data_IF_830467899491
#
_entry.id   IF_830467899491
#
_cell.length_a   1.000
_cell.length_b   1.000
_cell.length_c   1.000
_cell.angle_alpha   90.00
_cell.angle_beta   90.00
_cell.angle_gamma   90.00
#
_symmetry.space_group_name_H-M   'P 1'
#
loop_
_entity.id
_entity.type
_entity.pdbx_description
1 polymer ?
#
# COMPACT_ATOMS: atom_id res chain seq x y z
N UNK A 1 1.80 -19.03 41.62
CA UNK A 1 2.13 -17.57 41.08
C UNK A 1 2.14 -17.43 39.82
N UNK A 2 1.64 -16.06 39.47
CA UNK A 2 1.67 -15.65 37.99
C UNK A 2 2.57 -14.36 37.97
N UNK A 3 3.63 -14.60 37.04
CA UNK A 3 4.82 -13.92 36.66
C UNK A 3 4.87 -13.55 34.89
N UNK A 4 3.46 -14.19 34.21
CA UNK A 4 3.58 -13.81 33.18
C UNK A 4 2.36 -12.61 32.55
N UNK A 5 1.31 -12.75 32.49
CA UNK A 5 0.78 -11.75 32.01
C UNK A 5 -1.04 -12.16 33.37
N UNK A 6 -1.38 -10.27 33.03
CA UNK A 6 -2.68 -10.55 33.82
C UNK A 6 -4.14 -11.27 33.08
N UNK A 7 -5.38 -11.65 34.05
CA UNK A 7 -6.06 -12.77 33.44
C UNK A 7 -5.86 -13.88 33.01
N UNK A 8 -4.47 -14.43 33.23
CA UNK A 8 -4.17 -16.42 33.49
C UNK A 8 -4.61 -16.51 34.53
N UNK A 9 -5.31 -16.51 35.72
CA UNK A 9 -5.60 -16.44 36.82
C UNK A 9 -6.80 -15.67 36.90
N UNK A 10 -7.76 -16.36 37.02
CA UNK A 10 -9.00 -15.68 37.83
C UNK A 10 -8.52 -14.90 38.88
N UNK A 11 -8.85 -13.75 39.61
CA UNK A 11 -8.35 -13.15 40.29
C UNK A 11 -9.39 -13.33 41.73
N UNK A 12 -10.58 -13.32 41.33
CA UNK A 12 -11.65 -13.37 42.20
C UNK A 12 -11.67 -14.54 42.93
N UNK A 13 -11.53 -15.94 42.66
CA UNK A 13 -11.46 -17.02 42.11
C UNK A 13 -10.39 -17.60 43.56
N UNK A 14 -8.78 -16.44 43.11
CA UNK A 14 -7.74 -16.56 43.47
C UNK A 14 -7.72 -16.12 45.12
N UNK A 15 -8.61 -15.05 45.27
CA UNK A 15 -9.22 -14.19 46.10
C UNK A 15 -9.71 -15.29 47.12
N UNK A 16 -11.06 -15.90 46.56
CA UNK A 16 -11.92 -16.77 47.25
C UNK A 16 -10.95 -18.21 47.92
N UNK A 17 -9.72 -19.38 47.19
CA UNK A 17 -9.16 -19.65 47.43
C UNK A 17 -8.60 -19.74 48.57
N UNK A 18 -7.61 -18.48 48.40
CA UNK A 18 -7.03 -18.06 49.51
C UNK A 18 -7.78 -17.53 51.17
N UNK A 19 -8.66 -16.59 50.94
CA UNK A 19 -9.87 -16.48 52.05
C UNK A 19 -9.97 -17.52 52.98
N UNK A 20 -10.82 -18.92 51.44
CA UNK A 20 -10.93 -20.19 52.45
C UNK A 20 -9.68 -21.38 52.73
N UNK A 21 -8.63 -20.67 53.17
CA UNK A 21 -7.47 -21.59 53.25
C UNK A 21 -7.19 -22.64 52.35
N UNK A 22 -7.89 -22.96 51.27
CA UNK A 22 -7.96 -23.92 50.15
C UNK A 22 -6.27 -23.25 49.42
N UNK A 23 -5.65 -22.62 49.49
CA UNK A 23 -4.55 -21.89 48.89
C UNK A 23 -3.80 -21.43 50.02
N UNK A 24 -2.42 -21.95 50.60
CA UNK A 24 -1.84 -21.29 51.61
C UNK A 24 -1.45 -20.35 51.00
N UNK A 25 -1.40 -19.55 49.75
CA UNK A 25 -0.54 -18.58 49.70
C UNK A 25 -0.48 -17.94 48.01
N UNK A 26 0.02 -17.18 47.30
CA UNK A 26 0.25 -16.66 46.25
C UNK A 26 1.27 -15.31 45.95
N UNK A 27 1.57 -15.76 44.74
CA UNK A 27 2.30 -14.19 44.42
C UNK A 27 2.45 -13.82 42.77
N UNK A 28 2.01 -12.75 42.89
CA UNK A 28 1.54 -12.19 41.34
C UNK A 28 2.74 -11.10 41.23
N UNK A 29 3.32 -11.03 40.21
CA UNK A 29 3.71 -9.45 39.26
C UNK A 29 2.66 -8.85 38.44
N UNK A 30 1.31 -9.68 37.61
CA UNK A 30 0.84 -8.97 37.54
C UNK A 30 -0.57 -9.14 36.90
N UNK A 31 -1.30 -8.16 36.50
CA UNK A 31 -3.00 -7.67 37.01
C UNK A 31 -3.93 -8.02 35.43
N UNK A 32 -4.88 -8.69 35.85
CA UNK A 32 -5.76 -8.08 34.48
C UNK A 32 -5.99 -6.25 34.31
N UNK A 33 -6.28 -5.45 35.31
CA UNK A 33 -5.95 -3.86 35.07
C UNK A 33 -4.57 -3.37 36.07
N UNK A 34 -3.60 -2.76 35.36
CA UNK A 34 -2.82 -1.97 35.89
C UNK A 34 -2.59 -0.69 35.65
N UNK A 35 -2.58 -0.16 36.50
CA UNK A 35 -2.44 -0.20 38.37
C UNK A 35 -3.54 -0.82 38.62
N UNK A 36 -3.96 -1.85 39.44
CA UNK A 36 -4.69 -2.47 40.33
C UNK A 36 -5.85 -1.34 40.94
N UNK A 37 -7.05 -1.36 41.11
CA UNK A 37 -7.92 -0.21 41.91
C UNK A 37 -7.48 -0.75 43.21
N UNK A 38 -7.30 0.56 44.13
CA UNK A 38 -6.91 0.39 45.38
C UNK A 38 -7.58 -1.00 46.89
N UNK A 39 -9.19 -1.12 46.23
CA UNK A 39 -9.89 -1.96 46.60
C UNK A 39 -9.21 -3.39 46.11
N UNK A 40 -8.24 -3.40 45.72
CA UNK A 40 -8.37 -4.69 45.14
C UNK A 40 -8.44 -5.89 46.09
N UNK A 41 -8.90 -6.97 46.29
CA UNK A 41 -8.44 -8.16 47.29
C UNK A 41 -7.03 -8.38 48.02
N UNK A 42 -6.72 -8.46 46.37
CA UNK A 42 -5.20 -9.56 47.05
C UNK A 42 -4.29 -8.32 47.39
N UNK A 43 -4.79 -6.87 47.39
CA UNK A 43 -3.53 -6.07 47.93
C UNK A 43 -3.72 -5.89 49.67
N UNK A 44 -4.93 -6.57 50.04
CA UNK A 44 -4.72 -6.09 51.49
C UNK A 44 -4.79 -7.94 52.43
N UNK A 45 -4.38 -9.21 51.28
CA UNK A 45 -4.05 -10.25 52.06
C UNK A 45 -2.64 -10.63 52.47
N UNK A 46 -2.50 -10.96 53.52
CA UNK A 46 -1.16 -11.31 54.24
C UNK A 46 -0.52 -12.23 53.46
N UNK A 47 -1.23 -13.29 53.07
CA UNK A 47 -0.44 -14.61 52.05
C UNK A 47 -0.05 -14.37 51.07
N UNK A 48 0.06 -13.01 50.49
CA UNK A 48 0.17 -13.00 48.64
C UNK A 48 1.40 -11.78 48.60
N UNK A 49 2.29 -12.03 48.34
CA UNK A 49 3.54 -11.69 47.90
C UNK A 49 3.01 -10.81 46.41
N UNK A 50 3.44 -9.25 46.20
CA UNK A 50 3.14 -8.90 44.81
C UNK A 50 3.68 -7.50 44.82
N UNK A 51 4.03 -7.74 43.21
CA UNK A 51 5.04 -6.93 42.77
C UNK A 51 4.72 -6.18 41.85
N UNK A 52 4.84 -5.01 41.44
CA UNK A 52 4.32 -3.93 40.45
C UNK A 52 4.93 -4.72 39.02
N UNK A 53 4.58 -5.36 38.72
CA UNK A 53 5.07 -5.64 36.90
C UNK A 53 6.80 -5.70 36.73
N UNK A 54 7.39 -6.35 37.72
CA UNK A 54 9.06 -5.86 37.47
C UNK A 54 9.38 -6.70 37.10
N UNK A 55 8.50 -8.40 36.18
CA UNK A 55 9.54 -9.15 35.78
C UNK A 55 10.45 -8.90 34.66
N UNK A 56 10.74 -7.73 34.08
CA UNK A 56 11.37 -7.00 33.27
C UNK A 56 12.64 -5.93 33.77
N UNK A 57 12.49 -5.49 34.89
CA UNK A 57 12.50 -4.61 35.33
C UNK A 57 14.04 -4.75 36.39
N UNK A 58 14.76 -4.98 35.45
CA UNK A 58 16.46 -5.05 35.59
C UNK A 58 17.24 -4.46 34.93
N UNK A 59 17.91 -3.91 35.45
CA UNK A 59 19.68 -3.29 34.84
C UNK A 59 19.79 -4.61 33.15
N UNK A 60 19.70 -5.67 33.35
CA UNK A 60 20.58 -7.08 32.29
C UNK A 60 19.17 -6.98 31.71
N UNK A 61 18.12 -6.87 31.79
CA UNK A 61 17.05 -6.77 30.93
C UNK A 61 16.72 -5.78 29.92
N UNK A 62 16.62 -4.26 30.71
CA UNK A 62 16.55 -3.35 30.49
C UNK A 62 18.37 -2.72 29.07
N UNK A 63 19.04 -3.40 29.58
CA UNK A 63 20.64 -3.11 28.43
C UNK A 63 19.95 -4.33 27.19
N UNK A 64 19.88 -5.55 27.34
CA UNK A 64 19.16 -6.18 26.31
C UNK A 64 18.34 -5.66 25.64
N UNK A 65 17.48 -4.99 25.74
CA UNK A 65 16.00 -4.61 25.17
C UNK A 65 16.76 -3.05 24.45
N UNK A 66 17.51 -2.63 25.30
CA UNK A 66 18.24 -1.76 24.51
C UNK A 66 19.11 -1.53 23.16
N UNK A 67 20.01 -2.80 23.58
CA UNK A 67 20.74 -3.03 22.50
C UNK A 67 20.23 -3.77 21.52
N UNK A 68 19.06 -4.25 21.89
CA UNK A 68 17.99 -5.15 20.51
C UNK A 68 17.72 -3.97 19.67
N UNK A 69 17.03 -3.56 20.00
CA UNK A 69 16.19 -1.79 19.74
C UNK A 69 17.25 -1.07 18.60
N UNK A 70 18.35 -0.99 19.14
CA UNK A 70 19.50 -0.18 18.41
C UNK A 70 20.02 -1.01 17.28
N UNK A 71 20.03 -2.43 17.91
CA UNK A 71 20.44 -3.43 16.54
C UNK A 71 19.55 -3.33 15.03
N UNK A 72 18.17 -3.64 15.68
CA UNK A 72 17.21 -3.19 14.71
C UNK A 72 16.91 -1.80 14.06
N UNK A 73 17.45 -0.62 14.67
CA UNK A 73 17.59 0.24 14.03
C UNK A 73 18.41 0.63 13.27
N UNK A 74 20.27 -0.43 13.48
CA UNK A 74 21.00 -0.47 12.65
C UNK A 74 20.87 -0.67 10.97
N UNK A 75 20.43 -2.12 11.47
CA UNK A 75 19.78 -3.00 10.32
C UNK A 75 19.24 -2.39 9.33
N UNK A 76 17.90 -2.04 9.88
CA UNK A 76 17.20 -1.14 8.55
C UNK A 76 17.75 -0.05 8.39
N UNK A 77 18.68 0.79 8.73
CA UNK A 77 19.13 2.28 8.05
C UNK A 77 20.63 1.47 7.81
N UNK A 78 21.40 0.87 7.67
CA UNK A 78 22.68 0.21 7.05
C UNK A 78 22.32 -0.53 6.06
N UNK A 79 21.26 -1.20 6.15
CA UNK A 79 21.14 -3.09 5.52
C UNK A 79 19.73 -2.87 4.98
N UNK A 80 18.96 -2.08 5.56
CA UNK A 80 17.51 -2.38 4.81
C UNK A 80 16.78 -3.38 5.33
N UNK A 81 17.35 -4.29 5.79
CA UNK A 81 16.37 -5.62 6.61
C UNK A 81 15.97 -5.20 8.06
N UNK A 82 14.10 -5.97 8.08
CA UNK A 82 13.29 -5.52 9.17
C UNK A 82 13.09 -6.48 9.31
N UNK A 83 13.97 -6.94 11.06
CA UNK A 83 13.23 -7.66 11.95
C UNK A 83 12.53 -7.35 13.12
N UNK A 84 11.65 -8.64 13.18
CA UNK A 84 10.45 -8.68 14.64
C UNK A 84 9.63 -7.25 14.09
N UNK A 85 9.14 -6.99 13.26
CA UNK A 85 8.43 -5.81 13.05
C UNK A 85 7.00 -6.12 13.14
N UNK A 86 6.41 -5.02 14.51
CA UNK A 86 4.95 -5.52 15.03
C UNK A 86 3.95 -5.31 13.49
N UNK A 87 4.57 -4.62 12.44
CA UNK A 87 3.42 -3.36 11.67
C UNK A 87 3.46 -3.80 10.20
N UNK A 88 4.77 -4.58 10.19
CA UNK A 88 5.20 -4.68 8.66
C UNK A 88 5.90 -6.45 8.51
N UNK A 89 5.43 -7.22 7.69
CA UNK A 89 6.75 -8.62 7.65
C UNK A 89 7.40 -8.38 7.40
N UNK A 90 8.78 -9.33 8.57
CA UNK A 90 10.43 -9.54 8.25
C UNK A 90 10.42 -10.10 6.69
N UNK A 91 11.19 -8.75 6.05
CA UNK A 91 11.63 -9.43 4.72
C UNK A 91 12.72 -9.25 4.62
N UNK A 92 13.47 -10.01 4.05
CA UNK A 92 15.08 -10.83 3.72
C UNK A 92 15.28 -9.33 2.88
N UNK A 93 16.69 -8.56 3.23
CA UNK A 93 17.26 -7.87 2.49
C UNK A 93 17.38 -8.22 0.54
N UNK A 94 17.33 -9.83 0.47
CA UNK A 94 17.59 -10.28 -1.13
C UNK A 94 16.10 -10.40 -1.57
N UNK A 95 14.71 -11.25 -0.73
CA UNK A 95 14.01 -10.89 -1.14
C UNK A 95 13.02 -9.55 -1.18
N UNK A 96 13.43 -8.53 -0.24
CA UNK A 96 12.94 -7.18 -0.57
C UNK A 96 13.47 -6.58 -1.83
N UNK A 97 14.75 -7.05 -2.48
CA UNK A 97 15.13 -6.30 -3.18
C UNK A 97 14.91 -7.04 -4.94
N UNK A 98 13.65 -8.38 -4.48
CA UNK A 98 13.41 -9.05 -5.60
C UNK A 98 11.60 -8.49 -5.97
N UNK A 99 11.10 -7.97 -4.90
CA UNK A 99 10.31 -7.55 -4.08
C UNK A 99 10.02 -6.18 -4.74
N UNK A 100 11.09 -5.51 -5.22
CA UNK A 100 10.92 -3.68 -5.39
C UNK A 100 10.22 -3.61 -6.44
N UNK A 101 10.31 -4.38 -7.57
CA UNK A 101 9.25 -3.65 -9.15
C UNK A 101 7.93 -3.89 -8.82
N UNK A 102 7.56 -5.21 -7.87
CA UNK A 102 6.63 -5.31 -7.87
C UNK A 102 5.61 -4.42 -6.54
N UNK A 103 6.41 -3.67 -5.66
CA UNK A 103 5.86 -3.05 -4.34
C UNK A 103 5.87 -1.33 -5.42
N UNK A 104 6.70 -1.06 -6.44
CA UNK A 104 6.79 0.75 -7.14
C UNK A 104 5.45 0.48 -7.85
N UNK A 105 5.39 -1.17 -8.91
CA UNK A 105 4.39 -1.41 -9.86
C UNK A 105 2.59 -1.10 -9.07
N UNK A 106 2.76 -1.56 -7.86
CA UNK A 106 1.39 -1.58 -7.19
C UNK A 106 1.25 -0.19 -7.11
N UNK A 107 2.42 0.93 -5.86
CA UNK A 107 2.29 2.14 -5.47
C UNK A 107 1.66 2.92 -6.59
N UNK A 108 2.46 2.41 -8.03
CA UNK A 108 1.91 3.67 -9.33
C UNK A 108 1.02 3.23 -9.83
N UNK A 109 0.06 1.70 -9.72
CA UNK A 109 -1.25 1.56 -9.62
C UNK A 109 -2.04 2.72 -8.77
N UNK A 110 -1.84 2.16 -8.11
CA UNK A 110 -2.66 3.36 -6.55
C UNK A 110 -2.43 4.79 -6.90
N UNK A 111 -1.19 5.31 -7.05
CA UNK A 111 -0.98 7.08 -7.52
C UNK A 111 -2.09 7.32 -8.54
N UNK A 112 -2.21 6.03 -10.07
CA UNK A 112 -2.69 6.37 -10.82
C UNK A 112 -3.99 6.22 -11.01
N UNK A 113 -4.93 5.33 -10.15
CA UNK A 113 -6.39 5.51 -9.41
C UNK A 113 -6.40 6.33 -8.78
N UNK A 114 -5.35 6.99 -7.53
CA UNK A 114 -5.96 8.08 -6.91
C UNK A 114 -6.32 9.48 -7.70
N UNK A 115 -5.64 9.55 -9.01
CA UNK A 115 -5.70 10.68 -9.79
C UNK A 115 -6.90 10.61 -10.64
N UNK A 116 -6.92 9.36 -11.06
CA UNK A 116 -7.85 9.00 -12.23
C UNK A 116 -9.00 9.03 -11.57
N UNK A 117 -9.79 8.44 -10.66
CA UNK A 117 -10.80 8.11 -9.77
C UNK A 117 -11.45 9.04 -9.60
N UNK A 118 -13.04 9.46 -10.10
CA UNK A 118 -13.42 10.19 -9.74
C UNK A 118 -15.03 9.86 -8.19
N UNK A 119 -15.35 10.79 -7.54
CA UNK A 119 -16.46 10.06 -6.98
C UNK A 119 -15.36 9.34 -5.36
N UNK A 120 -15.98 9.49 -4.34
CA UNK A 120 -16.01 8.41 -3.14
C UNK A 120 -15.45 7.29 -3.47
N UNK A 121 -14.20 6.82 -3.16
CA UNK A 121 -13.79 5.22 -3.31
C UNK A 121 -14.43 4.51 -2.02
N UNK A 122 -15.05 3.16 -2.13
CA UNK A 122 -15.47 2.17 -1.78
C UNK A 122 -14.74 0.67 -1.33
N UNK A 123 -14.40 0.62 -2.49
CA UNK A 123 -13.87 -0.88 -2.59
C UNK A 123 -12.39 -0.82 -3.00
N UNK A 124 -11.41 -1.52 -3.39
CA UNK A 124 -10.41 -1.44 -4.15
C UNK A 124 -10.00 -3.45 -4.42
N UNK A 125 -9.82 -3.95 -5.71
CA UNK A 125 -9.95 -5.27 -5.66
C UNK A 125 -8.25 -5.48 -6.21
N UNK A 126 -7.23 -6.06 -5.99
CA UNK A 126 -6.20 -6.62 -6.68
C UNK A 126 -6.10 -7.80 -6.98
N UNK A 127 -6.16 -8.13 -8.08
CA UNK A 127 -5.86 -9.53 -9.04
C UNK A 127 -4.19 -9.83 -9.37
N UNK A 128 -4.13 -10.26 -8.68
CA UNK A 128 -2.37 -11.60 -8.67
C UNK A 128 -2.52 -12.52 -9.61
N UNK A 129 -2.00 -11.95 -10.76
CA UNK A 129 -1.21 -13.37 -11.67
C UNK A 129 0.26 -13.50 -12.08
N UNK A 130 0.44 -14.97 -12.45
CA UNK A 130 1.40 -15.41 -12.68
C UNK A 130 2.59 -15.24 -11.49
N UNK A 131 3.50 -15.04 -11.49
CA UNK A 131 4.67 -14.56 -11.20
C UNK A 131 4.34 -13.74 -10.15
N UNK A 132 3.42 -12.71 -9.79
CA UNK A 132 2.98 -11.77 -8.93
C UNK A 132 2.14 -12.74 -8.31
N UNK A 133 1.67 -13.81 -8.47
CA UNK A 133 0.66 -14.18 -7.43
C UNK A 133 1.78 -15.30 -6.46
N UNK A 134 2.87 -15.65 -6.78
CA UNK A 134 3.76 -16.41 -6.02
C UNK A 134 4.56 -15.54 -4.86
N UNK A 135 4.52 -14.47 -4.78
CA UNK A 135 4.80 -13.39 -4.07
C UNK A 135 4.50 -13.22 -2.77
N UNK A 136 5.02 -12.53 -1.83
CA UNK A 136 4.21 -11.95 -0.50
C UNK A 136 3.22 -10.37 -0.85
N UNK A 137 1.70 -11.01 -1.05
CA UNK A 137 1.19 -9.97 -1.59
C UNK A 137 0.49 -9.04 -0.80
N UNK A 138 0.74 -9.69 0.21
CA UNK A 138 0.15 -8.44 1.54
C UNK A 138 1.03 -7.11 1.92
N UNK A 139 2.46 -6.79 1.00
CA UNK A 139 3.68 -5.73 0.77
C UNK A 139 3.34 -4.89 -0.25
N UNK A 140 3.24 -5.93 -1.32
CA UNK A 140 2.15 -5.13 -2.39
C UNK A 140 0.63 -4.74 -2.64
N UNK A 141 0.08 -5.47 -1.73
CA UNK A 141 -1.04 -4.47 -1.40
C UNK A 141 -1.08 -3.45 -0.85
N UNK A 142 -0.16 -3.59 0.49
CA UNK A 142 0.00 -1.89 1.27
C UNK A 142 0.99 -0.98 0.11
N UNK A 143 1.55 -1.22 -0.78
CA UNK A 143 1.83 -0.34 -1.33
C UNK A 143 1.26 0.47 -2.33
N UNK A 144 0.27 -0.65 -3.03
CA UNK A 144 -0.87 0.01 -3.65
C UNK A 144 -1.57 0.71 -2.84
N UNK A 145 -2.13 0.44 -1.60
CA UNK A 145 -3.42 1.10 -0.76
C UNK A 145 -2.59 2.54 -0.22
N UNK A 146 -1.14 2.83 -0.18
CA UNK A 146 -0.69 3.80 -0.20
C UNK A 146 -0.58 4.87 -1.38
N UNK A 147 0.00 4.39 -2.28
CA UNK A 147 -0.29 4.87 -3.77
C UNK A 147 -2.04 5.69 -3.35
N UNK A 148 -2.87 4.75 -3.41
CA UNK A 148 -4.32 5.04 -3.22
C UNK A 148 -4.24 6.63 -2.61
N UNK A 149 -3.85 6.58 -1.81
CA UNK A 149 -4.47 7.00 -0.46
C UNK A 149 -3.68 8.43 -0.37
N UNK A 150 -1.75 8.62 -0.65
CA UNK A 150 -1.06 9.96 -0.71
C UNK A 150 -1.48 10.69 -0.94
N UNK A 151 -2.26 11.38 -2.21
CA UNK A 151 -2.81 12.34 -2.95
C UNK A 151 -4.06 12.57 -2.18
N UNK A 152 -4.61 12.05 -1.34
CA UNK A 152 -6.39 12.47 -1.19
C UNK A 152 -6.39 12.30 0.44
N UNK A 153 -5.29 12.44 1.29
CA UNK A 153 -5.12 12.48 2.92
C UNK A 153 -4.15 13.37 2.68
N UNK A 154 -4.57 14.38 4.21
CA UNK A 154 -3.46 15.35 4.78
C UNK A 154 -2.73 14.45 6.01
N UNK A 155 -3.13 13.52 6.29
CA UNK A 155 -1.74 12.78 7.12
C UNK A 155 -0.94 11.80 6.06
N UNK A 156 -0.02 11.39 6.72
CA UNK A 156 1.38 10.84 6.40
C UNK A 156 0.84 9.61 6.27
N UNK A 157 0.79 8.96 5.17
CA UNK A 157 0.55 7.62 4.78
C UNK A 157 1.94 7.10 4.04
N UNK A 158 1.87 5.52 4.79
CA UNK A 158 3.07 5.12 4.39
C UNK A 158 2.49 3.18 4.10
N UNK A 159 3.48 2.62 3.69
CA UNK A 159 3.42 1.16 3.47
C UNK A 159 2.60 0.47 4.65
N UNK A 160 2.82 0.91 5.89
CA UNK A 160 2.67 0.00 7.41
C UNK A 160 1.21 0.65 7.91
N UNK A 161 0.91 1.76 7.35
CA UNK A 161 -0.73 2.00 8.17
C UNK A 161 -1.59 2.20 7.24
N UNK A 162 -1.64 2.22 5.51
CA UNK A 162 -2.02 2.45 4.45
C UNK A 162 -3.47 1.64 4.86
N UNK A 163 -2.71 0.25 4.87
CA UNK A 163 -4.20 -0.58 5.35
C UNK A 163 -5.06 -0.03 5.85
N UNK A 164 -4.62 0.03 7.10
CA UNK A 164 -5.55 0.80 8.27
C UNK A 164 -6.58 1.80 8.09
N UNK A 165 -5.90 2.82 7.40
CA UNK A 165 -5.96 4.18 7.03
C UNK A 165 -7.24 3.99 6.12
N UNK A 166 -6.96 3.21 5.26
CA UNK A 166 -8.15 2.76 4.22
C UNK A 166 -9.12 1.76 4.87
N UNK A 167 -9.48 1.30 5.81
CA UNK A 167 -10.34 0.25 6.33
C UNK A 167 -10.97 1.23 7.64
N UNK A 168 -10.64 2.18 8.27
CA UNK A 168 -10.48 3.73 8.83
C UNK A 168 -11.82 4.03 8.12
N UNK A 169 -12.04 4.67 6.60
CA UNK A 169 -12.31 5.13 6.23
C UNK A 169 -13.58 3.96 5.12
N UNK A 170 -13.55 3.17 5.61
CA UNK A 170 -14.77 2.26 5.16
C UNK A 170 -14.40 1.54 3.54
N UNK A 171 -13.08 2.34 2.64
CA UNK A 171 -12.39 1.67 1.79
C UNK A 171 -11.83 -0.07 1.96
N UNK A 172 -12.57 -0.71 1.47
CA UNK A 172 -12.42 -2.10 1.58
C UNK A 172 -11.48 -3.12 0.55
N UNK A 173 -9.98 -3.49 1.09
CA UNK A 173 -9.11 -3.66 -0.08
C UNK A 173 -8.93 -5.05 0.42
N UNK A 174 -9.23 -5.46 -0.62
CA UNK A 174 -9.44 -7.21 -0.83
C UNK A 174 -8.63 -8.01 -2.20
N UNK A 175 -7.67 -9.04 -2.15
CA UNK A 175 -6.63 -9.45 -2.85
C UNK A 175 -7.36 -11.00 -3.50
N UNK A 176 -7.26 -10.81 -5.25
CA UNK A 176 -7.02 -12.19 -5.54
C UNK A 176 -6.17 -12.40 -6.14
N UNK A 177 -5.54 -13.90 -6.29
CA UNK A 177 -4.61 -14.47 -6.62
C UNK A 177 -4.54 -15.44 -7.71
N UNK A 178 -4.20 -15.93 -8.59
CA UNK A 178 -4.11 -17.06 -9.55
C UNK A 178 -2.70 -17.28 -9.92
N UNK A 179 -2.20 -18.59 -10.00
CA UNK A 179 -1.12 -18.85 -10.62
C UNK A 179 -1.23 -19.11 -12.32
N UNK A 180 -2.23 -19.39 -12.68
CA UNK A 180 -1.94 -19.30 -14.31
C UNK A 180 -1.93 -17.94 -15.06
N UNK A 181 -0.67 -18.51 -15.69
CA UNK A 181 -0.30 -17.56 -16.64
C UNK A 181 -1.62 -16.89 -17.78
N UNK A 182 -1.47 -15.88 -18.02
CA UNK A 182 -2.30 -15.42 -18.89
C UNK A 182 -1.26 -15.28 -20.35
N UNK A 183 -1.57 -13.46 -20.99
CA UNK A 183 -0.97 -13.05 -21.66
C UNK A 183 0.43 -12.27 -21.10
N UNK A 184 0.25 -12.43 -20.15
CA UNK A 184 1.43 -11.97 -19.26
C UNK A 184 2.32 -13.11 -18.18
N UNK A 185 3.89 -13.37 -17.87
CA UNK A 185 4.05 -14.02 -16.92
C UNK A 185 3.81 -13.44 -15.76
N UNK A 186 3.58 -12.33 -15.54
CA UNK A 186 3.22 -11.33 -14.13
C UNK A 186 2.53 -10.44 -14.72
N UNK A 187 1.10 -9.92 -13.54
CA UNK A 187 0.18 -9.18 -14.11
C UNK A 187 -0.68 -8.72 -12.45
N UNK A 188 -0.32 -7.42 -12.55
CA UNK A 188 -0.93 -6.73 -11.48
C UNK A 188 -1.63 -5.98 -11.73
N UNK A 189 -3.43 -6.71 -11.87
CA UNK A 189 -4.76 -5.67 -11.66
C UNK A 189 -5.06 -4.69 -11.02
N UNK A 190 -5.92 -3.62 -10.44
CA UNK A 190 -6.73 -3.19 -9.80
C UNK A 190 -7.58 -2.72 -10.62
N UNK A 191 -8.58 -3.01 -9.69
CA UNK A 191 -10.31 -2.67 -9.84
C UNK A 191 -10.73 -1.74 -8.83
N UNK A 192 -10.58 -0.31 -8.49
CA UNK A 192 -11.27 0.70 -8.12
C UNK A 192 -12.21 1.15 -8.12
N UNK A 193 -13.21 0.39 -7.34
CA UNK A 193 -14.99 1.08 -7.39
C UNK A 193 -15.26 1.90 -6.53
N UNK A 194 -15.76 3.13 -6.96
CA UNK A 194 -15.97 4.43 -6.70
C UNK A 194 -17.83 4.11 -6.29
N UNK A 195 -18.31 5.17 -5.96
CA UNK A 195 -20.05 5.93 -5.80
C UNK A 195 -20.64 6.19 -7.67
N UNK A 196 -19.19 6.07 -8.59
CA UNK A 196 -19.63 6.47 -9.82
C UNK A 196 -19.46 5.44 -10.49
N UNK A 197 -18.40 4.62 -10.46
CA UNK A 197 -18.12 3.59 -11.34
C UNK A 197 -17.12 2.86 -11.20
N UNK A 198 -16.42 1.65 -11.87
CA UNK A 198 -14.86 1.13 -11.21
C UNK A 198 -14.14 1.25 -12.53
N UNK A 199 -12.68 1.49 -11.81
CA UNK A 199 -11.68 2.37 -12.75
C UNK A 199 -10.82 0.66 -12.65
N UNK A 200 -10.64 0.56 -13.95
CA UNK A 200 -9.56 -0.33 -13.93
C UNK A 200 -8.29 -0.43 -14.52
N UNK A 201 -7.03 -0.59 -13.70
CA UNK A 201 -5.48 -0.78 -14.38
C UNK A 201 -4.74 -2.42 -14.14
N UNK A 202 -4.07 -2.33 -15.25
CA UNK A 202 -3.71 -3.08 -15.14
C UNK A 202 -1.73 -3.08 -15.22
N UNK A 203 -0.45 -3.47 -14.63
CA UNK A 203 0.50 -3.33 -14.78
C UNK A 203 1.50 -4.52 -15.08
N UNK A 204 2.59 -4.39 -15.95
CA UNK A 204 3.39 -5.67 -15.87
C UNK A 204 4.45 -5.52 -15.87
N UNK A 205 6.03 -6.59 -15.71
CA UNK A 205 7.34 -6.38 -15.99
C UNK A 205 7.40 -7.05 -17.14
N UNK A 206 7.87 -6.14 -17.74
CA UNK A 206 8.71 -6.25 -19.29
C UNK A 206 10.19 -7.05 -19.11
N UNK A 207 10.70 -7.68 -19.04
CA UNK A 207 11.82 -8.09 -18.46
C UNK A 207 12.08 -7.79 -17.56
N UNK A 208 13.54 -7.64 -17.09
CA UNK A 208 13.39 -6.99 -15.37
C UNK A 208 13.38 -6.11 -15.09
N UNK A 209 13.43 -5.12 -15.75
CA UNK A 209 13.76 -3.51 -15.24
C UNK A 209 12.46 -2.16 -15.54
N UNK A 210 10.97 -2.60 -16.20
CA UNK A 210 10.42 -2.32 -17.09
C UNK A 210 9.04 -2.49 -16.45
N UNK A 211 8.40 -1.65 -16.16
CA UNK A 211 7.07 -1.00 -15.70
C UNK A 211 6.05 -0.54 -16.66
N UNK A 212 5.25 -1.83 -17.21
CA UNK A 212 4.89 -1.49 -18.16
C UNK A 212 2.74 -1.69 -17.54
N UNK A 213 2.00 -0.08 -17.99
CA UNK A 213 0.72 -0.46 -18.45
C UNK A 213 0.28 -1.19 -19.49
N UNK A 214 -0.22 -2.30 -19.08
CA UNK A 214 -0.97 -3.18 -20.01
C UNK A 214 -2.42 -2.76 -20.49
N UNK A 215 -3.13 -1.97 -19.49
CA UNK A 215 -4.74 -2.38 -19.27
C UNK A 215 -5.09 -0.86 -18.94
N UNK A 216 -5.95 -0.06 -19.49
CA UNK A 216 -6.88 0.73 -18.58
C UNK A 216 -8.32 0.61 -18.98
N UNK A 217 -9.36 0.77 -17.86
CA UNK A 217 -10.30 0.35 -18.38
C UNK A 217 -10.68 -0.89 -18.94
N UNK A 218 -11.34 -0.92 -20.47
CA UNK A 218 -11.54 -1.72 -21.49
C UNK A 218 -10.42 -2.10 -22.55
N UNK A 219 -9.53 -1.22 -22.38
CA UNK A 219 -8.62 -1.09 -23.79
C UNK A 219 -7.30 -1.71 -23.14
N UNK A 220 -6.46 -2.39 -24.21
CA UNK A 220 -5.29 -2.70 -24.10
C UNK A 220 -4.30 -1.99 -24.65
N UNK A 221 -2.83 -1.68 -24.01
CA UNK A 221 -2.16 -0.89 -24.42
C UNK A 221 -0.80 -1.20 -23.60
N UNK A 222 0.52 -0.29 -24.16
CA UNK A 222 1.84 -0.64 -23.84
C UNK A 222 2.20 0.71 -23.87
N UNK A 223 2.33 1.04 -22.30
CA UNK A 223 2.88 2.58 -21.87
C UNK A 223 3.81 2.08 -20.67
N UNK A 224 4.61 3.12 -20.37
CA UNK A 224 5.55 3.41 -19.72
C UNK A 224 4.88 3.86 -17.97
N UNK A 225 4.82 3.40 -17.11
CA UNK A 225 4.09 3.58 -15.56
C UNK A 225 5.04 4.83 -14.90
N UNK A 226 5.69 5.64 -15.93
CA UNK A 226 6.42 7.19 -14.84
C UNK A 226 6.45 8.15 -15.38
N UNK A 227 6.52 9.27 -14.86
CA UNK A 227 6.71 10.95 -15.42
C UNK A 227 5.20 11.19 -15.45
N UNK A 228 5.23 12.21 -16.36
CA UNK A 228 3.93 12.56 -16.79
C UNK A 228 3.28 12.37 -17.62
N UNK A 229 1.89 11.56 -17.41
CA UNK A 229 1.15 10.67 -18.47
C UNK A 229 0.10 11.67 -18.50
N UNK A 230 -0.31 11.96 -20.26
CA UNK A 230 -1.55 12.43 -20.58
C UNK A 230 -2.34 11.12 -20.79
N UNK A 231 -3.57 10.84 -20.24
CA UNK A 231 -4.80 10.29 -20.93
C UNK A 231 -5.47 10.79 -21.50
N UNK A 232 -6.08 10.22 -22.55
CA UNK A 232 -7.65 10.85 -23.02
C UNK A 232 -7.98 9.73 -23.82
N UNK A 233 -9.52 9.73 -23.58
CA UNK A 233 -10.17 9.12 -24.39
C UNK A 233 -10.99 9.67 -25.92
N UNK A 234 -11.09 9.04 -26.78
CA UNK A 234 -11.30 9.57 -28.15
C UNK A 234 -12.38 9.00 -28.94
N UNK A 235 -13.13 9.22 -30.02
CA UNK A 235 -13.27 8.59 -31.07
C UNK A 235 -12.21 8.49 -32.55
N UNK A 236 -11.41 7.05 -32.89
CA UNK A 236 -10.76 6.75 -33.76
C UNK A 236 -11.27 7.45 -35.07
N UNK A 237 -10.60 8.70 -35.20
CA UNK A 237 -10.60 9.21 -36.31
C UNK A 237 -9.61 9.58 -37.34
N UNK A 238 -9.76 9.97 -38.72
CA UNK A 238 -8.14 11.07 -38.93
C UNK A 238 -7.93 11.87 -38.40
N UNK A 239 -6.76 11.87 -38.74
CA UNK A 239 -6.21 13.51 -38.35
C UNK A 239 -5.78 13.89 -36.77
N UNK A 240 -6.92 13.00 -35.87
CA UNK A 240 -6.09 13.00 -33.96
C UNK A 240 -5.21 13.33 -34.11
N UNK A 241 -4.09 12.06 -34.20
CA UNK A 241 -3.00 12.66 -33.39
C UNK A 241 -2.13 13.34 -33.92
N UNK A 242 -2.47 13.85 -34.80
CA UNK A 242 -1.44 14.81 -35.98
C UNK A 242 -1.95 16.05 -35.27
N UNK A 243 -3.61 16.58 -34.70
CA UNK A 243 -3.50 17.70 -34.21
C UNK A 243 -2.83 17.73 -32.72
N UNK A 244 -3.00 16.32 -31.96
CA UNK A 244 -2.38 16.46 -30.74
C UNK A 244 -0.65 16.42 -30.76
N UNK A 245 -0.18 15.79 -31.80
CA UNK A 245 1.01 16.38 -32.01
C UNK A 245 1.21 17.84 -32.33
N UNK A 246 0.58 18.31 -33.11
CA UNK A 246 0.86 19.85 -33.57
C UNK A 246 0.34 20.89 -32.37
N UNK A 247 -0.43 20.74 -31.40
CA UNK A 247 -0.59 21.03 -29.95
C UNK A 247 0.32 20.98 -28.89
N UNK A 248 1.15 19.80 -29.12
CA UNK A 248 2.06 19.92 -28.11
C UNK A 248 3.36 20.29 -28.68
N UNK A 249 3.46 20.34 -29.92
CA UNK A 249 4.42 21.39 -30.56
C UNK A 249 4.44 22.44 -30.59
N UNK A 250 3.24 22.78 -30.75
CA UNK A 250 3.05 24.89 -30.43
C UNK A 250 3.58 25.10 -29.14
N UNK A 251 3.13 24.43 -27.95
CA UNK A 251 3.22 24.59 -26.82
C UNK A 251 4.30 24.01 -26.31
N UNK A 252 5.91 23.76 -26.63
CA UNK A 252 6.79 22.79 -26.44
C UNK A 252 6.86 22.01 -25.92
N UNK A 253 6.45 20.99 -26.00
CA UNK A 253 5.94 20.23 -24.59
C UNK A 253 6.41 18.95 -25.71
N UNK A 254 7.24 18.00 -25.18
CA UNK A 254 7.75 16.93 -25.89
C UNK A 254 7.04 15.53 -25.58
N UNK A 255 6.72 15.20 -26.75
CA UNK A 255 5.73 13.41 -26.51
C UNK A 255 7.24 12.55 -26.62
N UNK A 256 7.59 11.78 -25.21
CA UNK A 256 8.83 10.69 -25.07
C UNK A 256 8.32 10.00 -25.84
N UNK A 257 7.20 8.94 -25.51
CA UNK A 257 6.04 7.97 -26.17
C UNK A 257 4.79 8.17 -26.51
N UNK A 258 4.02 7.44 -27.38
CA UNK A 258 2.76 7.59 -27.63
C UNK A 258 2.15 6.59 -27.91
N UNK A 259 1.38 5.66 -27.23
CA UNK A 259 0.05 4.40 -27.29
C UNK A 259 -1.13 4.63 -26.98
N UNK A 260 -1.82 4.27 -28.21
CA UNK A 260 -3.12 4.36 -28.73
C UNK A 260 -3.64 2.80 -28.53
N UNK A 261 -4.84 2.80 -27.45
CA UNK A 261 -5.44 1.08 -27.71
C UNK A 261 -6.77 1.13 -28.39
N UNK A 262 -7.39 0.74 -28.86
CA UNK A 262 -8.84 0.71 -29.59
C UNK A 262 -9.15 -0.41 -29.78
N UNK A 263 -10.88 -0.85 -29.46
CA UNK A 263 -11.67 -2.06 -29.41
C UNK A 263 -11.24 -2.65 -30.92
N UNK A 264 -12.16 -1.27 -31.62
CA UNK A 264 -11.95 -1.99 -33.12
C UNK A 264 -11.81 -0.19 -33.67
N UNK A 265 -11.42 -0.69 -35.02
CA UNK A 265 -11.51 0.51 -35.94
C UNK A 265 -12.97 1.29 -36.58
N UNK A 266 -11.99 2.75 -36.10
CA UNK A 266 -13.27 3.75 -35.75
C UNK A 266 -13.94 4.17 -34.87
N UNK A 267 -13.80 2.90 -33.56
CA UNK A 267 -14.53 2.77 -32.55
C UNK A 267 -13.97 4.12 -31.34
N UNK A 268 -14.43 3.80 -29.82
CA UNK A 268 -13.85 4.11 -28.95
C UNK A 268 -12.08 3.91 -28.65
N UNK A 269 -11.73 4.91 -28.26
CA UNK A 269 -10.34 4.56 -28.12
C UNK A 269 -9.32 5.27 -27.11
N UNK A 270 -8.49 4.89 -26.42
CA UNK A 270 -7.68 5.73 -25.90
C UNK A 270 -6.78 6.09 -25.88
N UNK A 271 -5.84 6.46 -25.26
CA UNK A 271 -4.02 7.00 -26.07
C UNK A 271 -3.43 7.76 -24.60
N UNK A 272 -2.36 7.54 -24.63
CA UNK A 272 -1.58 7.65 -23.22
C UNK A 272 -0.45 7.75 -23.95
N UNK A 273 0.45 9.07 -23.46
CA UNK A 273 1.52 9.70 -23.65
C UNK A 273 2.21 10.28 -22.79
N UNK A 274 3.42 9.57 -22.53
CA UNK A 274 4.54 9.98 -21.64
C UNK A 274 5.07 11.43 -22.72
N UNK A 275 5.16 12.32 -21.45
CA UNK A 275 5.41 14.01 -21.57
C UNK A 275 6.96 13.89 -21.10
N UNK A 276 7.82 14.74 -21.30
CA UNK A 276 8.75 15.53 -21.25
C UNK A 276 8.91 16.08 -19.46
N UNK A 277 7.01 17.02 -19.74
CA UNK A 277 6.80 17.81 -18.70
C UNK A 277 5.29 17.81 -18.62
N UNK A 278 5.45 18.50 -17.62
CA UNK A 278 3.61 19.27 -17.17
C UNK A 278 2.72 20.08 -18.89
N UNK A 279 2.28 19.70 -19.51
CA UNK A 279 1.47 20.48 -20.13
C UNK A 279 0.85 21.86 -19.82
N UNK A 280 0.95 23.05 -20.35
CA UNK A 280 0.27 24.12 -19.89
C UNK A 280 -1.17 24.09 -20.19
N UNK A 281 -1.88 24.44 -18.93
CA UNK A 281 -3.48 24.81 -19.14
C UNK A 281 -4.25 24.95 -20.79
N UNK A 282 -3.54 25.97 -21.10
CA UNK A 282 -3.81 26.50 -22.32
C UNK A 282 -3.71 25.54 -23.15
N UNK A 283 -2.45 24.48 -23.37
CA UNK A 283 -2.77 23.13 -24.52
C UNK A 283 -3.39 22.51 -24.14
N UNK A 284 -3.59 22.06 -23.04
CA UNK A 284 -4.66 21.08 -22.06
C UNK A 284 -6.37 21.32 -22.54
N UNK A 285 -6.54 23.12 -22.99
CA UNK A 285 -8.03 23.63 -23.02
C UNK A 285 -8.15 23.23 -24.72
N UNK A 286 -7.07 23.59 -25.14
CA UNK A 286 -6.83 22.99 -26.56
C UNK A 286 -7.21 21.46 -27.10
N UNK A 287 -6.89 21.34 -26.42
CA UNK A 287 -7.18 19.23 -26.68
C UNK A 287 -8.43 19.04 -26.42
N UNK A 288 -8.82 19.42 -25.14
CA UNK A 288 -10.20 19.48 -24.65
C UNK A 288 -11.35 20.00 -25.96
N UNK A 289 -10.87 21.06 -25.95
CA UNK A 289 -11.80 21.54 -27.37
C UNK A 289 -12.24 20.39 -28.61
N UNK A 290 -11.43 19.89 -28.40
CA UNK A 290 -11.24 18.81 -29.89
C UNK A 290 -13.05 17.91 -30.12
N UNK A 291 -13.75 17.47 -30.93
CA UNK A 291 -15.10 17.09 -30.99
C UNK A 291 -15.19 15.87 -30.78
N UNK A 292 -13.85 15.40 -30.79
CA UNK A 292 -13.67 13.52 -30.36
C UNK A 292 -13.24 13.14 -29.73
N UNK A 293 -12.54 13.80 -28.65
CA UNK A 293 -12.03 13.81 -27.62
C UNK A 293 -12.99 13.84 -26.39
N UNK A 294 -12.99 12.44 -25.37
CA UNK A 294 -14.11 12.47 -24.48
C UNK A 294 -13.87 12.97 -23.04
N UNK A 295 -12.59 12.70 -22.70
CA UNK A 295 -12.14 12.60 -21.49
C UNK A 295 -10.35 12.97 -21.76
N UNK A 296 -9.82 14.00 -20.91
CA UNK A 296 -8.58 14.24 -20.39
C UNK A 296 -8.02 14.17 -19.20
N UNK A 297 -7.10 13.33 -18.77
CA UNK A 297 -6.24 13.35 -17.44
C UNK A 297 -5.07 13.36 -17.67
N UNK A 298 -4.40 14.12 -16.76
CA UNK A 298 -3.01 14.33 -16.49
C UNK A 298 -2.69 13.70 -15.16
N UNK A 299 -1.96 12.57 -15.55
CA UNK A 299 -0.97 11.71 -14.15
C UNK A 299 0.12 11.90 -14.17
N UNK A 300 0.72 12.19 -12.89
CA UNK A 300 2.08 12.26 -12.77
C UNK A 300 2.58 10.86 -11.75
N UNK A 301 3.29 10.23 -12.32
CA UNK A 301 3.65 9.12 -11.48
C UNK A 301 5.40 9.49 -11.08
N UNK A 302 6.09 9.18 -10.17
CA UNK A 302 7.48 9.06 -9.82
C UNK A 302 8.08 8.58 -11.41
N UNK A 303 9.48 9.25 -11.55
CA UNK A 303 10.36 9.33 -12.59
C UNK A 303 10.42 7.67 -12.56
N UNK A 304 11.09 7.71 -14.28
CA UNK A 304 11.29 6.24 -14.29
C UNK A 304 13.04 5.63 -13.32
N UNK A 305 12.95 4.64 -12.49
CA UNK A 305 13.97 4.37 -11.34
C UNK A 305 14.02 4.96 -10.33
N UNK A 306 13.00 5.72 -9.84
CA UNK A 306 12.97 6.58 -8.65
C UNK A 306 12.12 5.08 -7.93
N UNK A 307 12.64 4.29 -6.81
CA UNK A 307 12.22 3.67 -6.01
C UNK A 307 11.07 4.45 -5.22
N UNK A 308 10.27 3.44 -4.47
CA UNK A 308 9.21 3.91 -3.33
C UNK A 308 10.25 4.80 -2.22
N UNK A 309 9.50 5.56 -1.42
CA UNK A 309 10.29 6.23 -0.37
C UNK A 309 10.33 5.11 0.93
N UNK A 310 9.81 4.33 0.67
CA UNK A 310 9.73 3.04 2.17
C UNK A 310 10.92 1.98 1.85
N UNK A 311 11.55 2.45 0.50
CA UNK A 311 12.90 1.18 -0.09
C UNK A 311 13.64 2.33 0.02
N UNK A 312 14.96 2.08 1.03
CA UNK A 312 16.13 2.69 1.20
C UNK A 312 17.35 2.65 -0.02
#
# INVERSE_FOLDING_TARGET
INCARGGIVNEEALAEGLRSGHLAGAALDVFVQEPPPADHPLLKMANVVLTPHLGASTVEAQTSVAVEAAQLLIDYLSRGAVGFAVNMAAVDPTELAEMRLYVDMARRLGLLHSQMCQGAIQRAELHFRGDAALRPTRLITAAFAAGLLENRLDQNVNIVNARLLAAERGIEIVEQTSTQTGDFSTLIRADVQTDKKTYTAAGTLFGSQYLRLVQLGQFHIDAFMDGVMLIFTHQDVPGLVGFIGTIFGKHQVNIAQMTVGRKAPGGDAIAVLNLDGTPPEEALKEVRAHAHITSVSVVKLPPAGQSPPWFG
#
